data_IF_872646817430
#
_entry.id   IF_872646817430
#
_cell.length_a   1.000
_cell.length_b   1.000
_cell.length_c   1.000
_cell.angle_alpha   90.00
_cell.angle_beta   90.00
_cell.angle_gamma   90.00
#
_symmetry.space_group_name_H-M   'P 1'
#
loop_
_entity.id
_entity.type
_entity.pdbx_description
1 polymer ?
#
# COMPACT_ATOMS: atom_id res chain seq x y z
N UNK A 1 19.39 -2.28 10.76
CA UNK A 1 18.39 -1.65 10.80
C UNK A 1 17.06 -2.24 11.75
N UNK A 2 16.47 -2.13 12.22
CA UNK A 2 15.47 -2.73 12.59
C UNK A 2 14.23 -2.55 11.72
N UNK A 3 12.93 -3.55 11.20
CA UNK A 3 11.66 -3.22 10.55
C UNK A 3 10.94 -1.84 11.14
N UNK A 4 11.08 -1.93 12.73
CA UNK A 4 10.77 -0.39 13.71
C UNK A 4 11.43 0.64 13.32
N UNK A 5 12.33 0.56 13.17
CA UNK A 5 13.17 1.74 12.76
C UNK A 5 13.49 2.21 11.80
N UNK A 6 13.05 1.41 10.44
CA UNK A 6 12.35 2.19 9.02
C UNK A 6 11.19 2.55 9.03
N UNK A 7 10.15 2.17 9.94
CA UNK A 7 8.74 2.51 10.07
C UNK A 7 8.76 3.59 10.91
N UNK A 8 9.65 3.82 11.37
CA UNK A 8 9.58 4.98 12.43
C UNK A 8 10.19 6.45 11.85
N UNK A 9 11.83 5.67 10.87
CA UNK A 9 11.76 6.94 10.49
C UNK A 9 11.32 7.38 9.03
N UNK A 10 10.57 6.37 8.64
CA UNK A 10 9.96 6.75 6.99
C UNK A 10 9.35 7.84 7.25
N UNK A 11 9.43 8.90 6.29
CA UNK A 11 8.89 10.44 5.85
C UNK A 11 8.29 10.00 4.43
N UNK A 12 7.23 11.23 3.84
CA UNK A 12 7.41 11.40 1.99
C UNK A 12 7.92 12.47 1.77
N UNK A 13 8.90 12.46 1.06
CA UNK A 13 10.14 13.22 0.12
C UNK A 13 9.14 14.43 -0.63
N UNK A 14 8.45 15.41 -0.27
CA UNK A 14 7.86 15.94 -1.01
C UNK A 14 8.24 16.83 -2.95
N UNK A 15 9.62 16.99 -2.14
CA UNK A 15 10.48 17.22 -3.26
C UNK A 15 11.32 16.10 -3.14
N UNK A 16 12.05 15.77 -4.35
CA UNK A 16 13.13 15.01 -4.41
C UNK A 16 14.08 15.57 -5.76
N UNK A 17 15.29 14.95 -5.90
CA UNK A 17 16.09 15.48 -6.82
C UNK A 17 16.16 14.94 -8.41
N UNK A 18 16.76 14.92 -9.23
CA UNK A 18 16.73 14.18 -10.41
C UNK A 18 17.32 12.96 -10.51
N UNK A 19 18.02 12.34 -9.32
CA UNK A 19 18.62 11.01 -9.33
C UNK A 19 17.69 10.72 -8.82
N UNK A 20 17.94 8.92 -9.68
CA UNK A 20 16.77 7.85 -9.77
C UNK A 20 17.73 6.31 -9.26
N UNK A 21 16.94 5.65 -8.50
CA UNK A 21 17.61 4.05 -8.95
C UNK A 21 17.36 3.25 -10.09
N UNK A 22 18.60 2.66 -10.60
CA UNK A 22 18.58 1.98 -11.93
C UNK A 22 17.64 0.73 -11.64
N UNK A 23 17.20 0.57 -13.13
CA UNK A 23 16.06 -0.62 -12.95
C UNK A 23 16.66 -1.88 -11.94
N UNK A 24 18.02 -2.35 -12.28
CA UNK A 24 19.19 -3.14 -11.46
C UNK A 24 18.80 -2.84 -9.72
N UNK A 25 18.78 -1.98 -9.86
CA UNK A 25 18.76 -1.64 -8.15
C UNK A 25 17.34 -1.61 -7.42
N UNK A 26 16.28 -1.86 -8.62
CA UNK A 26 14.91 -1.70 -8.00
C UNK A 26 14.27 -3.24 -7.84
N UNK A 27 15.14 -3.99 -9.51
CA UNK A 27 14.81 -5.42 -8.95
C UNK A 27 14.61 -6.10 -7.75
N UNK A 28 15.62 -5.86 -6.83
CA UNK A 28 15.63 -6.45 -5.72
C UNK A 28 14.28 -6.22 -4.81
N UNK A 29 14.19 -4.91 -4.64
CA UNK A 29 13.19 -4.35 -3.64
C UNK A 29 12.02 -4.20 -4.25
N UNK A 30 11.62 -4.19 -5.25
CA UNK A 30 10.52 -5.31 -5.86
C UNK A 30 10.04 -6.97 -5.65
N UNK A 31 10.86 -7.41 -5.44
CA UNK A 31 10.95 -9.03 -5.52
C UNK A 31 11.12 -8.84 -3.79
N UNK A 32 11.62 -7.99 -2.77
CA UNK A 32 11.18 -8.38 -1.22
C UNK A 32 10.08 -7.39 -1.17
N UNK A 33 9.63 -6.88 -1.76
CA UNK A 33 8.15 -5.81 -1.91
C UNK A 33 6.92 -7.19 -1.50
N UNK A 34 7.39 -8.03 -2.92
CA UNK A 34 6.36 -9.19 -3.24
C UNK A 34 6.31 -10.42 -1.98
N UNK A 35 6.74 -10.10 -0.64
CA UNK A 35 6.17 -11.08 0.09
C UNK A 35 5.24 -10.15 1.08
N UNK A 36 4.61 -9.28 1.02
CA UNK A 36 3.28 -8.59 1.39
C UNK A 36 2.22 -9.92 1.32
N UNK A 37 1.34 -9.87 2.98
CA UNK A 37 0.51 -10.87 2.92
C UNK A 37 -0.53 -10.65 2.01
N UNK A 38 -0.59 -11.94 1.28
CA UNK A 38 -1.45 -12.24 -0.41
C UNK A 38 -2.28 -13.44 -0.17
N UNK A 39 -3.55 -13.20 -0.12
CA UNK A 39 -4.15 -14.42 0.73
C UNK A 39 -4.27 -15.27 -0.93
N UNK A 40 -3.78 -16.35 -1.03
CA UNK A 40 -3.78 -17.32 -2.15
C UNK A 40 -2.90 -17.22 -3.05
N UNK A 41 -1.64 -15.71 -2.44
CA UNK A 41 -0.55 -15.98 -3.11
C UNK A 41 -1.11 -15.11 -4.80
N UNK A 42 -2.25 -14.72 -5.05
CA UNK A 42 -2.71 -14.18 -6.61
C UNK A 42 -1.69 -13.67 -7.27
N UNK A 43 -0.95 -12.89 -6.69
CA UNK A 43 -0.38 -11.41 -7.17
C UNK A 43 -1.18 -10.45 -7.59
N UNK A 44 -2.10 -10.03 -7.15
CA UNK A 44 -2.92 -8.66 -7.57
C UNK A 44 -2.58 -7.41 -8.51
N UNK A 45 -1.47 -7.28 -8.48
CA UNK A 45 -0.45 -6.47 -8.67
C UNK A 45 0.42 -6.49 -9.66
N UNK A 46 0.83 -5.11 -10.41
CA UNK A 46 2.25 -4.47 -11.35
C UNK A 46 2.21 -3.44 -10.93
N UNK A 47 3.78 -2.90 -11.79
CA UNK A 47 4.29 -1.80 -11.10
C UNK A 47 4.57 -1.38 -12.59
N UNK A 48 4.62 -0.33 -12.98
CA UNK A 48 5.28 0.47 -14.26
C UNK A 48 6.17 1.37 -14.38
N UNK A 49 7.16 1.28 -14.87
CA UNK A 49 8.32 2.58 -14.19
C UNK A 49 7.88 3.74 -15.75
N UNK A 50 8.01 4.60 -15.06
CA UNK A 50 7.65 5.92 -16.05
C UNK A 50 9.15 6.63 -16.34
N UNK A 51 9.74 6.81 -16.94
CA UNK A 51 11.30 7.48 -16.68
C UNK A 51 11.32 8.04 -18.49
N UNK A 52 12.13 9.32 -18.52
CA UNK A 52 11.93 10.38 -19.46
C UNK A 52 10.88 10.59 -20.36
N UNK A 53 10.62 10.33 -21.46
CA UNK A 53 9.62 10.88 -21.82
C UNK A 53 8.21 9.96 -21.67
N UNK A 54 7.73 8.81 -20.89
CA UNK A 54 7.11 8.48 -20.04
C UNK A 54 6.08 9.35 -19.16
N UNK A 55 7.04 10.40 -18.53
CA UNK A 55 5.85 11.46 -17.94
C UNK A 55 5.42 12.74 -18.47
N UNK A 56 5.83 12.98 -19.40
CA UNK A 56 5.44 13.56 -20.95
C UNK A 56 4.07 13.19 -21.12
N UNK A 57 3.77 12.12 -22.01
CA UNK A 57 2.46 11.25 -21.98
C UNK A 57 1.87 11.09 -20.95
N UNK A 58 2.23 11.07 -19.57
CA UNK A 58 1.70 10.85 -18.19
C UNK A 58 0.73 12.43 -18.44
N UNK A 59 1.59 13.38 -18.75
CA UNK A 59 1.21 15.07 -18.57
C UNK A 59 0.28 15.00 -19.39
N UNK A 60 0.47 15.16 -20.44
CA UNK A 60 -0.48 14.66 -21.95
C UNK A 60 -2.00 13.59 -21.09
N UNK A 61 -1.74 13.03 -20.98
CA UNK A 61 -3.22 12.13 -20.62
C UNK A 61 -3.73 12.57 -19.62
N UNK A 62 -3.05 13.18 -18.57
CA UNK A 62 -4.02 14.32 -17.15
C UNK A 62 -4.59 15.45 -17.68
N UNK A 63 -3.56 16.29 -19.00
CA UNK A 63 -4.53 17.15 -19.21
C UNK A 63 -5.37 16.95 -19.94
N UNK A 64 -5.31 15.83 -20.72
CA UNK A 64 -6.85 15.42 -21.99
C UNK A 64 -8.32 14.88 -20.64
N UNK A 65 -7.97 14.25 -19.18
CA UNK A 65 -8.53 14.00 -18.54
C UNK A 65 -8.68 15.54 -17.98
N UNK A 66 -8.48 16.66 -17.78
CA UNK A 66 -8.95 17.22 -16.62
C UNK A 66 -9.47 18.33 -18.07
N UNK A 67 -9.48 18.55 -19.34
CA UNK A 67 -9.88 19.43 -19.99
C UNK A 67 -8.78 20.67 -20.29
N UNK A 68 -7.24 19.82 -19.56
CA UNK A 68 -6.36 21.16 -19.69
C UNK A 68 -6.06 21.64 -21.41
N UNK A 69 -5.75 22.74 -21.84
CA UNK A 69 -5.13 23.21 -22.89
C UNK A 69 -3.31 22.36 -23.07
N UNK A 70 -3.17 22.63 -22.24
CA UNK A 70 -1.05 22.32 -21.94
C UNK A 70 -0.90 21.01 -21.33
N UNK A 71 0.11 20.38 -21.42
CA UNK A 71 0.67 18.48 -20.52
C UNK A 71 0.91 19.39 -18.79
N UNK A 72 -0.07 18.67 -18.41
CA UNK A 72 0.46 18.78 -16.77
C UNK A 72 2.05 18.74 -16.96
N UNK A 73 2.70 19.10 -15.59
CA UNK A 73 4.15 19.19 -15.42
C UNK A 73 4.04 18.75 -14.21
N UNK A 74 3.17 17.68 -13.64
CA UNK A 74 2.61 17.23 -12.14
C UNK A 74 3.87 16.09 -12.61
N UNK A 75 3.88 15.22 -13.60
CA UNK A 75 4.69 13.80 -13.57
C UNK A 75 6.70 14.53 -13.42
N UNK A 76 6.83 15.36 -14.28
CA UNK A 76 8.43 16.00 -14.08
C UNK A 76 8.72 16.70 -12.55
N UNK A 77 8.01 16.15 -11.49
CA UNK A 77 8.69 16.54 -10.62
C UNK A 77 9.87 15.15 -9.64
N UNK A 78 9.92 14.80 -10.86
CA UNK A 78 10.75 13.04 -10.44
C UNK A 78 11.55 12.73 -11.60
N UNK A 79 12.30 12.35 -11.68
CA UNK A 79 13.27 11.44 -12.75
C UNK A 79 12.37 9.98 -13.06
N UNK A 80 11.92 9.25 -11.81
CA UNK A 80 11.40 7.99 -11.88
C UNK A 80 9.67 7.90 -11.43
N UNK A 81 8.96 7.83 -11.78
CA UNK A 81 7.53 7.58 -11.22
C UNK A 81 7.29 5.96 -11.42
N UNK A 82 6.44 5.23 -10.19
CA UNK A 82 6.90 3.58 -10.30
C UNK A 82 4.99 4.11 -10.24
N UNK A 83 4.38 3.50 -11.45
CA UNK A 83 3.06 3.59 -11.25
C UNK A 83 2.61 2.12 -10.65
N UNK A 84 1.52 2.00 -9.45
CA UNK A 84 1.12 0.79 -8.30
C UNK A 84 -0.49 0.59 -9.47
N UNK A 85 -0.07 -0.45 -10.05
CA UNK A 85 -1.59 -1.10 -10.49
C UNK A 85 -2.10 -2.15 -9.63
N UNK A 86 -3.56 -2.57 -9.54
CA UNK A 86 -4.11 -3.35 -8.89
C UNK A 86 -4.40 -3.99 -10.14
N UNK A 87 -4.05 -5.45 -9.74
CA UNK A 87 -4.02 -6.29 -11.39
C UNK A 87 -5.05 -7.37 -11.42
N UNK A 88 -6.44 -7.38 -10.67
CA UNK A 88 -7.61 -8.07 -10.47
C UNK A 88 -7.80 -9.39 -10.85
N UNK A 89 -7.76 -10.73 -9.93
CA UNK A 89 -7.88 -12.01 -10.21
C UNK A 89 -9.06 -12.14 -10.22
N UNK A 90 -9.49 -13.22 -10.99
CA UNK A 90 -10.88 -14.04 -10.68
C UNK A 90 -10.79 -15.01 -9.61
N UNK A 91 -11.59 -14.65 -8.39
CA UNK A 91 -11.53 -15.53 -6.99
C UNK A 91 -12.87 -15.64 -6.38
N UNK A 92 -13.36 -16.92 -6.15
CA UNK A 92 -14.24 -17.14 -5.23
C UNK A 92 -14.46 -16.78 -4.08
N UNK A 93 -12.27 -17.10 -4.01
CA UNK A 93 -11.84 -17.20 -2.31
C UNK A 93 -11.71 -15.39 -1.73
N UNK A 94 -11.19 -14.45 -2.56
CA UNK A 94 -10.61 -13.94 -2.08
C UNK A 94 -11.10 -12.99 -2.96
N UNK A 95 -11.84 -12.20 -2.03
CA UNK A 95 -12.68 -10.73 -2.57
C UNK A 95 -11.95 -9.22 -2.99
N UNK A 96 -12.05 -8.26 -4.26
CA UNK A 96 -12.01 -7.54 -4.99
C UNK A 96 -11.09 -6.73 -3.98
N UNK A 97 -11.30 -6.19 -2.37
CA UNK A 97 -10.62 -5.35 -1.71
C UNK A 97 -9.49 -5.73 -1.01
N UNK A 98 -9.36 -7.11 -0.98
CA UNK A 98 -8.16 -7.78 -0.52
C UNK A 98 -7.36 -7.53 -1.50
N UNK A 99 -7.61 -7.71 -2.63
CA UNK A 99 -6.74 -7.93 -4.25
C UNK A 99 -6.33 -6.84 -4.19
N UNK A 100 -6.76 -5.50 -3.99
CA UNK A 100 -6.72 -3.63 -4.14
C UNK A 100 -5.34 -3.53 -2.43
N UNK A 101 -5.95 -4.03 -1.58
CA UNK A 101 -5.33 -3.84 -0.33
C UNK A 101 -4.09 -3.83 -1.09
N UNK A 102 -3.73 -5.72 -1.24
CA UNK A 102 -2.23 -6.05 -1.65
C UNK A 102 -1.49 -5.60 -2.39
N UNK A 103 -1.93 -4.72 -3.55
CA UNK A 103 -1.62 -4.04 -4.56
C UNK A 103 -0.88 -2.26 -3.46
N UNK A 104 -1.65 -1.81 -2.52
CA UNK A 104 -1.51 -1.29 -2.07
C UNK A 104 -0.55 -1.26 -0.64
N UNK A 105 -0.17 -2.70 -0.25
CA UNK A 105 0.62 -2.97 0.53
C UNK A 105 1.69 -2.79 -0.13
N UNK A 106 1.88 -3.42 -1.20
CA UNK A 106 3.17 -3.38 -2.33
C UNK A 106 3.95 -1.83 -1.88
N UNK A 107 3.19 -0.99 -2.69
CA UNK A 107 3.57 0.06 -3.06
C UNK A 107 3.95 0.93 -1.09
N UNK A 108 3.24 0.44 -0.02
CA UNK A 108 3.54 0.62 1.30
C UNK A 108 5.48 -0.05 1.36
N UNK A 109 5.39 -1.24 0.88
CA UNK A 109 6.08 -2.17 1.66
C UNK A 109 7.64 -1.46 0.51
N UNK A 110 7.33 -1.15 -0.61
CA UNK A 110 8.53 -0.42 -1.63
C UNK A 110 8.86 0.58 -1.27
N UNK A 111 8.32 1.82 -0.66
CA UNK A 111 8.51 2.94 -0.46
C UNK A 111 9.30 3.16 1.01
N UNK A 112 8.93 2.17 1.57
CA UNK A 112 9.76 1.83 2.73
C UNK A 112 11.29 0.87 2.43
N UNK A 113 11.43 -0.25 1.70
CA UNK A 113 12.78 -0.19 0.77
C UNK A 113 13.67 0.76 0.05
N UNK A 114 12.74 1.55 -0.51
CA UNK A 114 13.31 2.59 -1.23
C UNK A 114 14.11 3.25 -0.77
N UNK A 115 13.32 3.63 0.54
CA UNK A 115 13.73 4.84 1.77
C UNK A 115 15.04 4.15 2.65
N UNK A 116 14.95 2.92 2.86
CA UNK A 116 16.12 2.07 3.01
C UNK A 116 17.34 2.44 2.48
N UNK A 117 17.09 2.00 0.84
CA UNK A 117 18.36 2.03 -0.28
C UNK A 117 18.84 3.86 -0.31
N UNK A 118 17.98 4.40 0.05
CA UNK A 118 18.74 5.97 0.57
C UNK A 118 17.87 7.05 -0.41
N UNK A 119 16.98 6.41 -1.27
CA UNK A 119 15.98 7.59 -2.11
C UNK A 119 14.58 7.60 -1.20
N UNK A 120 14.48 9.28 -1.61
CA UNK A 120 13.45 9.90 -1.10
C UNK A 120 11.97 9.46 -2.05
N UNK A 121 10.67 9.37 -1.29
CA UNK A 121 9.39 8.79 -1.83
C UNK A 121 8.30 9.59 -1.70
N UNK A 122 7.70 9.95 -1.99
CA UNK A 122 5.91 10.02 -2.45
C UNK A 122 5.09 9.11 -3.49
N UNK A 123 4.15 8.96 -2.65
CA UNK A 123 2.83 8.44 -2.78
C UNK A 123 2.02 9.57 -3.66
N UNK A 124 1.45 9.58 -5.01
CA UNK A 124 0.55 10.62 -5.28
C UNK A 124 -0.33 9.79 -6.12
N UNK A 125 -2.15 10.39 -5.78
CA UNK A 125 -3.27 9.87 -7.12
C UNK A 125 -3.84 11.10 -7.65
N UNK A 126 -4.57 11.85 -7.07
CA UNK A 126 -4.74 12.96 -7.29
C UNK A 126 -5.97 12.64 -8.44
N UNK A 127 -7.12 13.61 -8.44
CA UNK A 127 -8.35 12.93 -9.15
C UNK A 127 -8.50 12.78 -10.36
N UNK A 128 -7.60 12.63 -11.21
CA UNK A 128 -7.36 11.72 -12.22
C UNK A 128 -7.11 10.72 -12.59
N UNK A 129 -6.40 10.01 -11.56
CA UNK A 129 -6.17 8.80 -11.28
C UNK A 129 -6.64 7.76 -12.09
N UNK A 130 -7.90 7.76 -11.92
CA UNK A 130 -8.75 6.51 -12.75
C UNK A 130 -9.41 7.00 -13.62
N UNK A 131 -9.23 7.83 -14.27
CA UNK A 131 -9.65 8.39 -15.73
C UNK A 131 -9.46 7.49 -16.71
N UNK A 132 -10.14 7.56 -17.90
CA UNK A 132 -10.10 6.97 -18.72
C UNK A 132 -8.51 6.84 -19.56
N UNK A 133 -8.36 8.35 -19.92
CA UNK A 133 -7.07 8.76 -20.57
C UNK A 133 -5.60 8.41 -20.20
N UNK A 134 -6.11 8.48 -18.47
CA UNK A 134 -4.99 7.78 -17.76
C UNK A 134 -4.80 6.27 -17.75
N UNK A 135 -5.59 5.51 -17.94
CA UNK A 135 -5.73 4.12 -17.86
C UNK A 135 -5.40 4.24 -19.04
N UNK A 136 -5.43 4.38 -20.53
CA UNK A 136 -5.01 4.63 -21.62
C UNK A 136 -3.28 4.92 -21.62
N UNK A 137 -3.44 5.88 -20.81
CA UNK A 137 -1.47 6.28 -20.99
C UNK A 137 -0.70 4.86 -20.49
N UNK A 138 -1.34 4.18 -19.64
CA UNK A 138 -0.31 3.19 -18.82
C UNK A 138 -0.67 1.33 -19.25
N UNK A 139 -1.31 1.74 -20.43
CA UNK A 139 -2.18 0.28 -21.19
C UNK A 139 -2.60 -0.80 -20.18
N UNK A 140 -3.58 -0.22 -19.04
CA UNK A 140 -4.57 -0.66 -18.49
C UNK A 140 -5.09 -1.92 -18.93
N UNK A 141 -5.33 -3.05 -18.46
CA UNK A 141 -6.26 -4.14 -19.06
C UNK A 141 -7.85 -3.60 -17.93
N UNK A 142 -8.89 -4.30 -18.83
CA UNK A 142 -10.51 -3.91 -18.04
C UNK A 142 -10.36 -4.84 -16.45
N UNK A 143 -9.86 -5.34 -16.59
CA UNK A 143 -9.33 -6.16 -14.69
C UNK A 143 -8.09 -5.18 -14.20
N UNK A 144 -7.93 -3.96 -14.53
CA UNK A 144 -6.90 -2.98 -13.45
C UNK A 144 -7.26 -1.38 -13.69
N UNK A 145 -6.75 -1.49 -12.47
CA UNK A 145 -6.93 -0.03 -11.78
C UNK A 145 -5.88 0.18 -11.48
N UNK A 146 -5.80 1.71 -11.43
CA UNK A 146 -4.32 2.57 -11.67
C UNK A 146 -4.59 2.98 -9.86
N UNK A 147 -3.78 2.88 -8.81
CA UNK A 147 -3.78 3.12 -7.23
C UNK A 147 -3.09 4.60 -7.80
N UNK A 148 -2.03 4.88 -8.18
CA UNK A 148 -1.56 5.98 -8.14
C UNK A 148 0.50 5.60 -8.86
N UNK A 149 1.02 7.15 -8.25
CA UNK A 149 2.42 6.86 -8.64
C UNK A 149 3.25 6.57 -7.31
N UNK A 150 4.40 6.19 -7.05
CA UNK A 150 5.51 6.28 -6.27
C UNK A 150 6.34 7.66 -7.15
N UNK A 151 6.40 8.96 -6.96
CA UNK A 151 7.68 9.69 -7.48
C UNK A 151 9.02 9.33 -6.38
N UNK A 152 9.77 9.08 -7.26
CA UNK A 152 10.95 8.44 -6.44
C UNK A 152 12.29 9.50 -7.30
N UNK A 153 13.44 9.63 -6.29
CA UNK A 153 14.57 10.45 -6.45
C UNK A 153 15.47 10.97 -5.38
N UNK A 154 16.63 11.45 -5.41
CA UNK A 154 17.59 11.37 -4.03
C UNK A 154 17.08 12.60 -3.49
N UNK A 155 17.60 12.16 -2.03
CA UNK A 155 17.10 13.08 -0.87
C UNK A 155 17.83 14.23 -1.24
N UNK A 156 16.93 15.48 -1.12
CA UNK A 156 17.32 16.95 -1.52
C UNK A 156 18.33 17.05 0.24
N UNK A 157 19.61 17.74 0.00
CA UNK A 157 20.91 18.30 1.06
C UNK A 157 19.72 19.07 2.24
N UNK A 158 20.43 19.58 3.10
CA UNK A 158 20.19 20.37 4.11
C UNK A 158 18.34 20.01 4.98
N UNK A 159 17.84 19.38 3.89
CA UNK A 159 16.25 19.01 4.21
C UNK A 159 16.13 17.44 5.63
N UNK A 160 15.93 17.66 6.65
CA UNK A 160 15.38 16.40 7.46
C UNK A 160 13.98 15.88 7.25
N UNK A 161 13.89 15.08 7.57
CA UNK A 161 12.25 14.36 7.67
C UNK A 161 11.31 15.06 8.44
N UNK A 162 10.31 15.62 7.80
CA UNK A 162 9.51 16.46 8.48
C UNK A 162 9.10 15.77 9.74
N UNK A 163 8.77 16.38 11.01
CA UNK A 163 8.81 16.15 12.32
C UNK A 163 6.75 15.53 12.06
N UNK A 164 6.89 14.03 12.24
CA UNK A 164 5.55 13.80 12.72
C UNK A 164 4.69 13.56 13.67
N UNK A 165 3.76 13.97 14.51
CA UNK A 165 3.01 13.71 15.60
C UNK A 165 2.94 12.40 15.71
N UNK A 166 3.90 11.71 16.70
CA UNK A 166 3.19 10.52 17.22
C UNK A 166 1.96 10.05 17.43
N UNK A 167 1.53 8.88 16.76
CA UNK A 167 0.15 8.56 17.21
C UNK A 167 0.08 7.94 18.38
N UNK A 168 -1.49 8.18 19.41
CA UNK A 168 -1.39 7.58 20.85
C UNK A 168 -2.08 5.83 20.14
N UNK A 169 -1.43 5.63 20.53
CA UNK A 169 -1.61 4.00 20.14
C UNK A 169 -2.93 3.24 21.19
N UNK A 170 -3.18 4.13 22.23
CA UNK A 170 -4.23 3.74 23.67
C UNK A 170 -5.54 3.68 22.20
N UNK A 171 -5.56 4.98 21.60
CA UNK A 171 -7.07 5.37 20.91
C UNK A 171 -7.39 4.58 19.91
N UNK A 172 -6.21 4.18 19.46
CA UNK A 172 -6.36 2.94 18.00
C UNK A 172 -6.40 1.45 18.26
N UNK A 173 -5.83 1.10 19.46
CA UNK A 173 -5.67 -0.48 20.09
C UNK A 173 -7.03 -0.44 20.92
N UNK A 174 -7.95 -0.70 20.38
CA UNK A 174 -8.86 -1.08 21.38
C UNK A 174 -9.88 -2.42 21.51
N UNK A 175 -9.98 -3.02 22.70
CA UNK A 175 -10.89 -4.06 22.76
C UNK A 175 -12.19 -4.23 21.56
N UNK A 176 -12.85 -5.27 21.43
CA UNK A 176 -13.76 -5.73 20.90
C UNK A 176 -15.14 -4.85 21.20
N UNK A 177 -15.49 -4.01 20.66
CA UNK A 177 -16.93 -3.24 21.58
C UNK A 177 -17.87 -4.30 22.25
N UNK A 178 -18.16 -3.60 23.35
CA UNK A 178 -18.94 -4.60 24.06
C UNK A 178 -20.21 -5.06 23.34
N UNK A 179 -20.79 -6.09 23.39
CA UNK A 179 -21.97 -6.87 22.89
C UNK A 179 -23.15 -6.05 23.16
N UNK A 180 -23.76 -5.90 21.96
CA UNK A 180 -25.22 -5.25 22.15
C UNK A 180 -26.11 -7.22 22.86
N UNK A 181 -27.08 -6.65 23.34
CA UNK A 181 -27.55 -8.11 24.56
C UNK A 181 -28.03 -9.06 23.89
N UNK A 182 -27.60 -9.41 22.35
CA UNK A 182 -28.46 -10.69 22.28
C UNK A 182 -26.55 -11.49 22.15
N UNK A 183 -25.92 -11.21 21.86
CA UNK A 183 -24.32 -11.94 21.76
C UNK A 183 -23.98 -12.55 23.09
N UNK A 184 -24.49 -11.53 24.31
CA UNK A 184 -23.74 -12.00 25.56
C UNK A 184 -24.62 -13.19 25.84
N UNK A 185 -25.60 -13.43 25.76
CA UNK A 185 -26.38 -14.31 25.93
C UNK A 185 -25.91 -16.12 25.18
N UNK A 186 -25.69 -15.52 24.16
CA UNK A 186 -24.57 -16.66 23.59
C UNK A 186 -23.36 -17.36 23.89
N UNK A 187 -22.63 -15.75 23.58
CA UNK A 187 -21.13 -16.13 24.78
C UNK A 187 -21.23 -16.38 26.16
N UNK A 188 -22.18 -16.32 26.99
CA UNK A 188 -22.37 -16.61 28.75
C UNK A 188 -23.23 -18.59 28.66
N UNK A 189 -24.13 -18.96 27.34
CA UNK A 189 -23.82 -20.53 27.00
C UNK A 189 -22.70 -21.15 27.05
N UNK A 190 -21.89 -20.73 26.05
CA UNK A 190 -20.41 -20.81 26.02
C UNK A 190 -19.92 -21.46 26.76
N UNK A 191 -19.35 -20.26 27.65
CA UNK A 191 -18.78 -20.19 28.88
C UNK A 191 -19.27 -21.21 29.77
N UNK A 192 -20.78 -21.65 29.85
CA UNK A 192 -21.17 -22.15 31.40
C UNK A 192 -21.37 -24.05 30.76
N UNK A 193 -20.86 -24.25 29.34
CA UNK A 193 -20.98 -25.41 28.14
C UNK A 193 -19.72 -25.77 28.99
N UNK A 194 -18.77 -25.02 28.74
CA UNK A 194 -16.88 -25.27 28.69
C UNK A 194 -16.89 -25.19 30.28
N UNK A 195 -17.31 -24.95 31.27
CA UNK A 195 -17.21 -24.82 32.99
C UNK A 195 -18.03 -26.35 32.79
N UNK A 196 -18.75 -26.73 32.45
CA UNK A 196 -19.49 -28.21 32.77
C UNK A 196 -18.53 -29.09 32.36
N UNK A 197 -18.00 -29.03 31.14
CA UNK A 197 -16.99 -30.28 30.95
C UNK A 197 -15.91 -30.40 31.28
N UNK A 198 -14.93 -29.39 31.72
CA UNK A 198 -14.51 -29.01 32.36
C UNK A 198 -14.48 -30.33 34.07
N UNK A 199 -15.38 -29.28 34.98
CA UNK A 199 -15.74 -30.07 35.94
C UNK A 199 -15.74 -31.37 35.62
N UNK A 200 -16.90 -32.03 34.83
CA UNK A 200 -16.75 -33.59 34.83
C UNK A 200 -15.58 -34.45 34.13
N UNK A 201 -14.69 -33.64 33.46
CA UNK A 201 -13.47 -33.90 33.63
C UNK A 201 -12.23 -33.96 34.44
N UNK A 202 -12.46 -33.07 35.21
CA UNK A 202 -11.49 -33.46 36.58
C UNK A 202 -12.65 -34.21 37.12
N UNK A 203 -13.23 -34.83 37.94
CA UNK A 203 -13.90 -35.44 38.34
C UNK A 203 -13.87 -37.02 37.98
N UNK A 204 -13.09 -37.25 36.63
CA UNK A 204 -12.89 -38.19 36.00
C UNK A 204 -11.77 -38.72 36.42
N UNK A 205 -10.92 -37.91 36.33
CA UNK A 205 -9.64 -37.82 36.80
C UNK A 205 -9.07 -38.16 38.30
N UNK A 206 -10.19 -37.90 38.86
CA UNK A 206 -10.13 -38.40 40.37
C UNK A 206 -10.70 -39.83 41.10
N UNK A 207 -11.21 -40.21 39.58
CA UNK A 207 -11.76 -41.45 40.16
C UNK A 207 -10.79 -42.66 39.63
#
# INVERSE_FOLDING_TARGET
>A
MSALDAVRRRTSWSRVTDDAPTREQLLPLVEAAGRVADHSSLRPWRLIELRGDDRLTLGAALAKAGGDDKPSSKPLRASLLIAIVASYRKSDKVPRWEQEAVASGVAHTLSLLLDEAGWGVIWRTGGLTRSKAVAKAHGLKKNEELLGWLYVGGKPEGRSAGRRKPVDAETLLTPMPAASGGADRLLQKERKKSAKKKSAKDKRRKS
#
